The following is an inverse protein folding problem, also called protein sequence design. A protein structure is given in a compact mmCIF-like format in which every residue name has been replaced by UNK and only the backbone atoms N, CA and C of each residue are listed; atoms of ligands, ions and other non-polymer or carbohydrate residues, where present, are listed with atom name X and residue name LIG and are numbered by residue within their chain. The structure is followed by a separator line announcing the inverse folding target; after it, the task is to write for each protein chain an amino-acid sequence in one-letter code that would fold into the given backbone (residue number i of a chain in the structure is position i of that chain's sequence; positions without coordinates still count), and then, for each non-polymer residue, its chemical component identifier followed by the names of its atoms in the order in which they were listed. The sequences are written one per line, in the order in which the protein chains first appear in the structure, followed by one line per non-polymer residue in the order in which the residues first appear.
data_IF_695064449518
#
_entry.id   IF_695064449518
#
_cell.length_a   1.000
_cell.length_b   1.000
_cell.length_c   1.000
_cell.angle_alpha   90.00
_cell.angle_beta   90.00
_cell.angle_gamma   90.00
#
_symmetry.space_group_name_H-M   'P 1'
#
loop_
_entity.id
_entity.type
_entity.pdbx_description
1 polymer ?
#
# COMPACT_ATOMS: atom_id res chain seq x y z
N UNK A 1 2.96 17.42 2.64
CA UNK A 1 2.84 16.60 1.50
C UNK A 1 1.72 15.94 1.03
N UNK A 2 0.44 16.16 -0.31
CA UNK A 2 -0.12 15.52 -0.56
C UNK A 2 -0.01 13.82 -1.49
N UNK A 3 -0.67 13.04 -0.70
CA UNK A 3 -0.50 11.50 -1.35
C UNK A 3 -1.78 10.64 -2.22
N UNK A 4 -1.62 10.14 -2.76
CA UNK A 4 -2.31 9.32 -3.48
C UNK A 4 -2.79 7.54 -2.54
N UNK A 5 -1.55 7.24 -1.84
CA UNK A 5 -1.74 6.22 -1.08
C UNK A 5 -0.89 6.62 0.00
N UNK A 6 -0.99 5.73 1.13
CA UNK A 6 -0.25 6.30 2.11
C UNK A 6 -0.08 4.66 3.02
N UNK A 7 0.75 3.60 3.06
CA UNK A 7 0.76 2.34 3.82
C UNK A 7 1.83 2.82 4.70
N UNK A 8 1.32 2.45 6.45
CA UNK A 8 2.10 2.45 7.52
C UNK A 8 2.17 0.78 8.13
N UNK A 9 3.70 0.30 7.92
CA UNK A 9 3.69 -1.11 8.04
C UNK A 9 4.20 -1.42 9.55
N UNK A 10 3.29 -2.15 10.45
CA UNK A 10 3.82 -2.50 11.76
C UNK A 10 3.96 -3.47 11.63
N UNK A 11 5.50 -4.12 12.16
CA UNK A 11 5.75 -5.57 12.61
C UNK A 11 5.44 -5.99 13.77
N UNK A 12 5.41 -7.37 14.51
CA UNK A 12 5.27 -7.61 15.99
C UNK A 12 6.37 -7.91 16.67
N UNK A 13 7.18 -7.95 15.49
CA UNK A 13 8.72 -8.87 15.47
C UNK A 13 8.62 -10.81 15.28
N UNK A 14 7.43 -11.13 15.71
CA UNK A 14 7.24 -12.79 15.25
C UNK A 14 6.54 -13.16 14.20
N UNK A 15 6.91 -12.03 13.17
CA UNK A 15 6.03 -12.70 11.65
C UNK A 15 4.69 -12.44 11.59
N UNK A 16 4.37 -11.61 12.07
CA UNK A 16 2.56 -10.87 11.99
C UNK A 16 2.85 -9.50 11.81
N UNK A 17 2.12 -9.10 10.62
CA UNK A 17 2.35 -7.53 10.04
C UNK A 17 0.73 -6.76 10.81
N UNK A 18 0.82 -5.90 10.82
CA UNK A 18 -0.43 -4.45 10.97
C UNK A 18 0.19 -3.65 9.52
N UNK A 19 -0.99 -3.33 8.37
CA UNK A 19 -0.97 -1.81 7.63
C UNK A 19 -1.75 -1.54 7.76
N UNK A 20 -1.87 0.05 8.00
CA UNK A 20 -2.67 0.54 8.49
C UNK A 20 -2.56 1.76 6.54
N UNK A 21 -3.62 1.86 5.90
CA UNK A 21 -3.65 1.84 4.43
C UNK A 21 -4.40 3.21 4.47
N UNK A 22 -4.26 4.50 3.71
CA UNK A 22 -4.81 5.48 3.58
C UNK A 22 -4.69 5.69 1.79
N UNK A 23 -5.84 5.06 1.09
CA UNK A 23 -5.96 5.61 -0.11
C UNK A 23 -6.90 6.89 -0.34
N UNK A 24 -6.50 7.58 -1.38
CA UNK A 24 -7.02 8.98 -2.03
C UNK A 24 -7.40 8.90 -3.07
N UNK A 25 -8.51 9.01 -4.05
CA UNK A 25 -8.76 9.56 -5.80
C UNK A 25 -8.47 10.78 -5.98
N UNK A 26 -7.77 11.56 -5.47
CA UNK A 26 -7.11 12.71 -5.56
C UNK A 26 -6.13 13.37 -4.30
N UNK A 27 -4.89 13.73 -4.84
CA UNK A 27 -4.09 14.36 -3.49
C UNK A 27 -4.78 15.71 -2.79
N UNK A 28 -4.63 15.84 -1.85
CA UNK A 28 -5.36 17.25 -1.49
C UNK A 28 -6.40 17.39 -0.65
N UNK A 29 -7.30 17.02 -1.90
CA UNK A 29 -9.24 17.61 -2.07
C UNK A 29 -10.00 15.71 -1.98
N UNK A 30 -9.81 15.00 -2.24
CA UNK A 30 -10.12 13.66 -2.78
C UNK A 30 -10.41 13.02 -1.73
N UNK A 31 -11.78 12.25 -2.20
CA UNK A 31 -12.53 11.00 -0.64
C UNK A 31 -11.11 10.35 -0.74
N UNK A 32 -11.18 9.87 0.92
CA UNK A 32 -10.40 9.33 1.37
C UNK A 32 -10.97 7.93 1.83
N UNK A 33 -10.45 6.80 1.48
CA UNK A 33 -10.73 5.40 1.91
C UNK A 33 -9.12 5.16 3.10
N UNK A 34 -10.05 4.89 4.23
CA UNK A 34 -8.95 4.23 4.85
C UNK A 34 -9.32 2.31 5.64
N UNK A 35 -8.51 1.75 5.54
CA UNK A 35 -8.84 0.58 5.18
C UNK A 35 -7.44 -0.43 5.91
N UNK A 36 -7.30 -1.60 7.10
CA UNK A 36 -6.39 -2.07 7.64
C UNK A 36 -6.08 -3.62 6.71
N UNK A 37 -4.65 -3.90 6.64
CA UNK A 37 -4.46 -5.46 6.27
C UNK A 37 -3.85 -5.98 7.15
N UNK A 38 -4.24 -7.37 7.61
CA UNK A 38 -3.45 -8.24 8.61
C UNK A 38 -2.85 -9.21 7.65
N UNK A 39 -1.41 -9.73 8.03
CA UNK A 39 -1.22 -10.82 7.37
C UNK A 39 0.17 -11.10 7.89
N UNK A 40 0.81 -12.50 7.41
CA UNK A 40 2.07 -13.09 8.21
C UNK A 40 3.57 -13.02 6.90
N UNK A 41 4.19 -13.64 7.48
CA UNK A 41 5.57 -13.46 6.69
C UNK A 41 5.24 -14.67 5.84
N UNK A 42 4.17 -15.42 5.76
CA UNK A 42 4.36 -16.77 4.84
C UNK A 42 3.27 -16.08 3.46
N UNK A 43 2.75 -14.63 3.98
CA UNK A 43 1.91 -14.30 3.04
C UNK A 43 2.99 -12.91 2.05
N UNK A 44 4.02 -12.55 2.96
CA UNK A 44 4.74 -11.86 2.65
C UNK A 44 5.14 -12.21 1.20
N UNK A 45 6.32 -13.00 0.01
CA UNK A 45 6.01 -13.26 -0.90
C UNK A 45 4.55 -12.83 -1.82
N UNK A 46 3.84 -13.91 -1.95
CA UNK A 46 2.86 -13.93 -3.18
C UNK A 46 2.08 -12.01 -2.72
N UNK A 47 2.34 -11.36 -1.64
CA UNK A 47 1.94 -9.66 -1.71
C UNK A 47 3.21 -8.85 -2.25
N UNK A 48 4.31 -9.49 -2.17
CA UNK A 48 4.98 -8.39 -3.19
C UNK A 48 5.14 -8.75 -4.70
N UNK A 49 4.45 -10.63 -5.19
CA UNK A 49 4.28 -10.43 -6.60
C UNK A 49 3.13 -9.54 -6.60
N UNK A 50 2.34 -9.65 -6.37
CA UNK A 50 0.63 -9.10 -6.50
C UNK A 50 1.48 -7.17 -6.95
N UNK A 51 2.09 -6.68 -5.65
CA UNK A 51 2.55 -5.42 -5.99
C UNK A 51 3.20 -5.19 -7.58
N UNK A 52 4.56 -5.84 -7.30
CA UNK A 52 5.13 -5.91 -8.71
C UNK A 52 4.10 -5.96 -9.92
N UNK A 53 3.07 -6.83 -9.90
CA UNK A 53 2.57 -6.78 -11.09
C UNK A 53 1.53 -5.66 -11.30
N UNK A 54 0.97 -5.08 -10.44
CA UNK A 54 -0.09 -3.97 -10.02
C UNK A 54 1.01 -2.71 -10.65
N UNK A 55 2.30 -2.65 -10.18
CA UNK A 55 3.09 -1.49 -10.60
C UNK A 55 3.77 -1.52 -12.12
N UNK A 56 3.94 -2.79 -12.32
CA UNK A 56 4.16 -3.01 -13.84
C UNK A 56 3.11 -2.81 -14.78
N UNK A 57 1.89 -3.29 -13.92
CA UNK A 57 0.87 -3.00 -15.18
C UNK A 57 0.65 -1.19 -15.73
N UNK A 58 0.69 -0.98 -14.93
CA UNK A 58 0.12 0.55 -14.91
C UNK A 58 0.95 1.79 -15.24
N UNK A 59 0.97 2.68 -16.25
CA UNK A 59 1.84 3.76 -17.13
C UNK A 59 2.15 4.24 -16.03
N UNK A 60 3.59 4.63 -15.89
CA UNK A 60 3.80 6.04 -14.59
C UNK A 60 3.44 7.07 -15.27
N UNK A 61 2.11 7.57 -14.41
CA UNK A 61 1.72 9.00 -14.68
C UNK A 61 2.39 10.11 -13.77
N UNK A 62 3.29 10.79 -14.78
CA UNK A 62 4.00 11.91 -14.18
C UNK A 62 5.75 11.65 -14.41
N UNK A 63 6.58 12.40 -15.15
CA UNK A 63 7.59 12.42 -15.35
C UNK A 63 8.93 13.37 -14.19
N UNK A 64 10.01 13.45 -14.06
CA UNK A 64 10.77 14.57 -13.26
C UNK A 64 10.17 15.94 -14.33
#
# INVERSE_FOLDING_TARGET
MEHWLRVDIQGDGRGHFLDQCEARDQPGTGNTLRFELTFDQTELPPVLEAVDEVVGAFPVKGGP
#
